data_IF_414482068071
#
_entry.id   IF_414482068071
#
_cell.length_a   1.000
_cell.length_b   1.000
_cell.length_c   1.000
_cell.angle_alpha   90.00
_cell.angle_beta   90.00
_cell.angle_gamma   90.00
#
_symmetry.space_group_name_H-M   'P 1'
#
loop_
_entity.id
_entity.type
_entity.pdbx_description
1 polymer ?
#
# COMPACT_ATOMS: atom_id res chain seq x y z
N UNK A 1 3.99 -14.15 -14.69
CA UNK A 1 2.67 -14.83 -15.04
C UNK A 1 1.84 -13.70 -15.45
N UNK A 2 1.15 -13.28 -16.74
CA UNK A 2 0.09 -12.82 -16.67
C UNK A 2 -1.48 -13.35 -15.91
N UNK A 3 -2.04 -12.10 -15.33
CA UNK A 3 -2.99 -12.69 -14.78
C UNK A 3 -4.19 -14.15 -15.60
N UNK A 4 -3.90 -14.23 -16.71
CA UNK A 4 -4.57 -15.32 -17.66
C UNK A 4 -4.69 -16.69 -16.87
N UNK A 5 -3.72 -16.90 -15.99
CA UNK A 5 -3.68 -18.08 -15.06
C UNK A 5 -4.46 -18.09 -13.81
N UNK A 6 -4.92 -17.29 -13.24
CA UNK A 6 -5.51 -17.05 -11.98
C UNK A 6 -6.88 -16.33 -12.05
N UNK A 7 -7.05 -16.45 -13.53
CA UNK A 7 -8.75 -15.73 -13.84
C UNK A 7 -9.60 -16.63 -13.64
N UNK A 8 -9.46 -17.63 -12.26
CA UNK A 8 -10.23 -18.92 -12.96
C UNK A 8 -11.71 -18.30 -10.79
N UNK A 9 -10.73 -17.67 -10.31
CA UNK A 9 -10.90 -17.20 -8.98
C UNK A 9 -11.96 -15.68 -8.89
N UNK A 10 -13.24 -15.65 -8.48
CA UNK A 10 -13.36 -14.32 -8.18
C UNK A 10 -13.79 -14.32 -6.58
N UNK A 11 -12.41 -15.05 -6.34
CA UNK A 11 -12.31 -14.77 -4.42
C UNK A 11 -10.62 -15.32 -4.29
N UNK A 12 -10.36 -14.69 -3.34
CA UNK A 12 -9.31 -14.92 -2.23
C UNK A 12 -9.70 -15.92 -1.09
N UNK A 13 -8.46 -16.57 -0.87
CA UNK A 13 -8.18 -17.98 0.66
C UNK A 13 -7.66 -16.37 1.66
N UNK A 14 -8.65 -16.59 2.56
CA UNK A 14 -8.46 -16.48 4.06
C UNK A 14 -8.87 -17.47 5.55
N UNK A 15 -7.53 -17.45 5.42
CA UNK A 15 -7.58 -19.02 6.42
C UNK A 15 -8.10 -19.91 5.71
N UNK A 16 -7.87 -20.67 4.55
CA UNK A 16 -8.57 -21.27 3.78
C UNK A 16 -9.98 -21.31 3.41
N UNK A 17 -10.44 -20.41 3.95
CA UNK A 17 -11.78 -20.14 3.30
C UNK A 17 -12.09 -19.04 2.12
N UNK A 18 -12.83 -19.45 1.27
CA UNK A 18 -13.32 -18.02 -0.06
C UNK A 18 -13.95 -17.01 0.82
N UNK A 19 -13.42 -15.91 0.35
CA UNK A 19 -13.83 -14.47 0.33
C UNK A 19 -14.14 -14.05 -0.94
N UNK A 20 -15.26 -13.28 -1.73
CA UNK A 20 -15.56 -12.92 -2.66
C UNK A 20 -14.36 -11.39 -2.83
N UNK A 21 -13.67 -11.13 -3.74
CA UNK A 21 -13.35 -9.96 -3.58
C UNK A 21 -14.49 -8.63 -3.70
N UNK A 22 -14.17 -7.28 -3.24
CA UNK A 22 -15.22 -6.41 -3.44
C UNK A 22 -14.74 -5.85 -4.91
N UNK A 23 -16.11 -5.58 -5.28
CA UNK A 23 -16.57 -5.05 -6.69
C UNK A 23 -16.92 -4.02 -6.81
N UNK A 24 -17.08 -3.07 -5.90
CA UNK A 24 -17.90 -1.73 -5.87
C UNK A 24 -16.24 -0.81 -6.56
N UNK A 25 -17.14 -0.06 -7.45
CA UNK A 25 -15.80 0.83 -8.37
C UNK A 25 -15.03 1.64 -7.03
N UNK A 26 -15.92 1.91 -6.06
CA UNK A 26 -15.07 2.79 -5.06
C UNK A 26 -14.07 2.36 -4.00
N UNK A 27 -12.53 3.05 -4.28
CA UNK A 27 -11.88 2.39 -3.68
C UNK A 27 -10.86 1.07 -4.26
N UNK A 28 -11.52 0.91 -5.11
CA UNK A 28 -11.44 -0.93 -5.38
C UNK A 28 -9.68 -0.69 -6.24
N UNK A 29 -9.20 0.11 -6.16
CA UNK A 29 -7.97 -0.02 -6.91
C UNK A 29 -6.78 -0.29 -5.67
N UNK A 30 -7.67 0.17 -4.58
CA UNK A 30 -6.50 0.06 -3.45
C UNK A 30 -6.92 -1.42 -2.86
N UNK A 31 -5.98 -2.09 -1.59
CA UNK A 31 -6.43 -2.82 -0.40
C UNK A 31 -7.62 -2.74 -0.36
N UNK A 32 -8.60 -2.10 -0.60
CA UNK A 32 -9.80 -1.90 0.18
C UNK A 32 -10.57 -3.31 -0.72
N UNK A 33 -10.11 -4.02 -2.03
CA UNK A 33 -10.74 -4.59 -2.38
C UNK A 33 -10.53 -6.44 -1.38
N UNK A 34 -9.73 -6.17 -0.73
CA UNK A 34 -9.82 -7.76 0.43
C UNK A 34 -10.14 -7.07 1.60
N UNK A 35 -10.04 -6.15 2.12
CA UNK A 35 -9.77 -5.36 3.58
C UNK A 35 -11.52 -5.75 3.55
N UNK A 36 -12.42 -5.16 2.91
CA UNK A 36 -13.83 -5.11 3.20
C UNK A 36 -14.46 -6.52 3.15
N UNK A 37 -14.48 -7.24 2.57
CA UNK A 37 -14.38 -8.82 2.93
C UNK A 37 -13.94 -9.34 4.15
N UNK A 38 -12.83 -8.94 4.15
CA UNK A 38 -11.92 -9.71 5.71
C UNK A 38 -12.86 -9.19 6.94
N UNK A 39 -12.94 -7.23 6.66
CA UNK A 39 -13.75 -7.03 7.84
C UNK A 39 -15.04 -7.44 8.10
N UNK A 40 -16.08 -7.66 7.03
CA UNK A 40 -17.19 -8.52 7.08
C UNK A 40 -17.51 -9.52 7.42
N UNK A 41 -16.52 -10.45 7.16
CA UNK A 41 -16.47 -11.74 7.90
C UNK A 41 -16.05 -11.73 9.22
N UNK A 42 -14.91 -11.23 9.81
CA UNK A 42 -14.88 -10.46 11.06
C UNK A 42 -15.35 -10.72 12.26
N UNK A 43 -16.60 -9.49 11.50
CA UNK A 43 -17.85 -8.42 12.15
C UNK A 43 -18.73 -9.75 11.95
N UNK A 44 -18.94 -10.72 11.32
CA UNK A 44 -20.20 -11.49 11.06
C UNK A 44 -19.88 -12.71 12.15
N UNK A 45 -18.47 -13.08 12.64
CA UNK A 45 -18.07 -14.40 13.25
C UNK A 45 -18.48 -14.01 14.93
N UNK A 46 -18.05 -12.14 14.75
CA UNK A 46 -18.42 -11.80 16.30
C UNK A 46 -19.80 -11.26 16.41
N UNK A 47 -20.66 -11.68 15.92
CA UNK A 47 -22.17 -11.16 16.27
C UNK A 47 -22.31 -9.43 16.18
N UNK A 48 -21.55 -9.14 15.50
CA UNK A 48 -21.57 -7.34 15.75
C UNK A 48 -22.64 -6.66 15.46
N UNK A 49 -22.56 -5.68 16.44
CA UNK A 49 -23.93 -5.24 16.30
C UNK A 49 -25.06 -5.70 16.52
N UNK A 50 -25.34 -7.34 16.88
CA UNK A 50 -26.35 -7.10 17.20
C UNK A 50 -26.89 -6.82 18.53
N UNK A 51 -26.03 -7.01 19.22
CA UNK A 51 -26.54 -6.29 20.94
C UNK A 51 -25.99 -5.10 21.16
N UNK A 52 -24.84 -4.94 20.36
CA UNK A 52 -24.25 -3.07 20.84
C UNK A 52 -23.28 -2.95 19.42
N UNK A 53 -23.79 -1.66 19.35
CA UNK A 53 -22.63 -1.12 18.11
C UNK A 53 -21.15 -1.55 18.77
N UNK A 54 -20.74 -2.09 17.47
CA UNK A 54 -19.18 -1.76 17.30
C UNK A 54 -18.05 -0.59 17.12
N UNK A 55 -16.97 -0.59 17.32
CA UNK A 55 -16.30 0.99 16.61
C UNK A 55 -15.69 0.83 15.43
N UNK A 56 -15.69 1.80 14.84
CA UNK A 56 -15.25 1.98 13.43
C UNK A 56 -14.73 3.25 13.43
N UNK A 57 -13.09 3.11 13.18
CA UNK A 57 -12.18 4.11 12.78
C UNK A 57 -11.81 4.31 11.60
N UNK A 58 -11.90 5.34 11.42
CA UNK A 58 -11.57 6.13 9.94
C UNK A 58 -12.61 6.01 8.85
N UNK A 59 -13.89 6.16 9.50
CA UNK A 59 -15.25 6.09 8.18
C UNK A 59 -15.01 5.09 7.11
N UNK A 60 -14.62 4.28 7.11
CA UNK A 60 -14.13 3.44 5.72
C UNK A 60 -15.60 2.89 4.69
N UNK A 61 -16.55 2.49 5.98
CA UNK A 61 -18.08 1.85 5.54
C UNK A 61 -18.88 2.44 5.24
N UNK A 62 -18.84 3.64 5.54
CA UNK A 62 -19.95 4.47 4.67
C UNK A 62 -19.61 4.54 3.47
N UNK A 63 -18.38 4.37 2.83
CA UNK A 63 -18.15 4.20 1.13
C UNK A 63 -18.88 2.73 0.52
N UNK A 64 -18.72 2.36 1.50
CA UNK A 64 -19.36 0.51 1.30
C UNK A 64 -20.84 -0.02 1.63
N UNK A 65 -21.53 0.42 2.11
CA UNK A 65 -22.87 0.56 2.74
C UNK A 65 -23.58 -0.68 1.62
N UNK A 66 -23.49 -0.38 0.29
CA UNK A 66 -24.10 -1.69 -0.80
C UNK A 66 -23.90 -3.00 -0.33
N UNK A 67 -22.38 -3.30 0.63
CA UNK A 67 -21.88 -4.57 0.61
C UNK A 67 -22.41 -5.06 1.95
N UNK A 68 -22.66 -3.93 3.07
CA UNK A 68 -23.29 -4.31 4.18
C UNK A 68 -25.01 -4.10 4.16
N UNK A 69 -25.79 -4.38 2.90
CA UNK A 69 -27.11 -4.34 3.09
C UNK A 69 -27.46 -6.06 3.43
N UNK A 70 -26.48 -6.87 2.79
CA UNK A 70 -27.07 -8.36 3.18
C UNK A 70 -27.09 -8.74 4.99
N UNK A 71 -26.46 -7.68 5.41
CA UNK A 71 -25.70 -7.90 6.59
C UNK A 71 -26.61 -6.76 8.05
N UNK A 72 -27.66 -6.25 7.88
CA UNK A 72 -28.07 -4.99 8.40
C UNK A 72 -27.73 -4.95 9.91
N UNK A 73 -27.57 -5.70 10.41
CA UNK A 73 -27.11 -5.91 11.95
C UNK A 73 -25.86 -4.76 11.84
N UNK A 74 -25.01 -5.33 10.68
CA UNK A 74 -23.32 -4.21 10.90
C UNK A 74 -23.29 -2.78 10.57
N UNK A 75 -24.92 -2.02 10.51
CA UNK A 75 -24.75 -1.07 10.23
C UNK A 75 -24.98 -0.20 11.76
N UNK A 76 -25.12 -0.86 12.94
CA UNK A 76 -25.08 -0.96 14.01
C UNK A 76 -23.45 -0.83 14.55
N UNK A 77 -23.33 0.63 14.38
CA UNK A 77 -22.29 1.09 14.64
C UNK A 77 -21.41 2.65 15.20
N UNK A 78 -20.79 2.58 15.76
CA UNK A 78 -20.26 4.30 16.57
C UNK A 78 -18.67 4.47 15.59
N UNK A 79 -19.08 5.16 14.49
CA UNK A 79 -17.92 5.93 13.89
C UNK A 79 -16.97 6.86 14.36
N UNK A 80 -15.53 6.89 14.81
CA UNK A 80 -14.72 7.97 15.16
C UNK A 80 -13.86 8.41 13.61
N UNK A 81 -13.74 9.51 13.23
CA UNK A 81 -12.76 9.31 12.55
C UNK A 81 -12.28 11.45 12.65
N UNK A 82 -11.46 11.84 13.08
CA UNK A 82 -10.97 13.14 13.48
C UNK A 82 -11.48 14.53 12.56
N UNK A 83 -11.21 14.03 11.06
CA UNK A 83 -11.29 15.08 10.57
C UNK A 83 -12.66 15.20 9.56
N UNK A 84 -12.95 13.54 9.31
CA UNK A 84 -14.48 13.58 8.09
C UNK A 84 -15.35 14.24 9.15
N UNK A 85 -16.03 15.44 8.65
CA UNK A 85 -17.63 15.66 9.08
C UNK A 85 -18.30 15.15 8.12
N UNK A 86 -18.95 13.90 8.75
CA UNK A 86 -20.34 13.22 8.27
C UNK A 86 -21.56 13.10 8.99
N UNK A 87 -22.73 12.89 8.83
CA UNK A 87 -23.85 12.57 9.98
C UNK A 87 -23.79 11.44 10.82
N UNK A 88 -23.28 11.60 11.74
CA UNK A 88 -23.32 9.97 12.70
C UNK A 88 -21.91 10.18 12.93
N UNK A 89 -20.80 10.58 12.81
CA UNK A 89 -19.46 10.59 13.07
C UNK A 89 -18.77 11.30 14.39
N UNK A 90 -18.69 10.58 15.13
CA UNK A 90 -17.63 11.31 16.68
C UNK A 90 -16.34 12.15 15.57
N UNK A 91 -16.75 13.09 15.54
CA UNK A 91 -15.29 13.77 15.28
C UNK A 91 -14.05 14.57 16.68
N UNK A 92 -13.69 13.40 17.35
CA UNK A 92 -12.45 13.13 18.13
C UNK A 92 -11.27 12.36 18.15
N UNK A 93 -10.09 12.96 18.39
CA UNK A 93 -9.00 11.89 17.78
C UNK A 93 -9.06 11.14 19.05
N UNK A 94 -8.08 9.78 17.92
CA UNK A 94 -8.07 8.53 18.80
C UNK A 94 -7.21 8.70 19.87
N UNK A 95 -6.46 9.73 19.84
CA UNK A 95 -5.51 9.50 20.59
C UNK A 95 -6.20 9.97 21.97
N UNK A 96 -7.32 10.94 22.32
CA UNK A 96 -8.16 11.25 23.54
C UNK A 96 -9.60 10.26 23.30
N UNK A 97 -9.39 9.32 22.42
CA UNK A 97 -11.05 8.80 22.93
C UNK A 97 -10.49 7.62 24.06
N UNK A 98 -11.90 7.53 25.11
CA UNK A 98 -11.48 6.87 26.09
C UNK A 98 -12.64 5.48 26.15
N UNK A 99 -13.45 5.35 25.52
CA UNK A 99 -14.54 4.77 26.18
C UNK A 99 -14.31 3.42 25.13
N UNK A 100 -14.24 2.02 25.99
CA UNK A 100 -14.14 0.98 25.52
C UNK A 100 -15.54 0.25 25.08
N UNK A 101 -14.64 -0.67 24.16
CA UNK A 101 -15.72 -1.51 23.57
C UNK A 101 -15.28 -2.83 23.02
N UNK A 102 -16.59 -3.92 23.35
CA UNK A 102 -16.20 -5.20 22.95
C UNK A 102 -15.88 -5.62 21.32
N UNK A 103 -15.86 -4.33 20.41
CA UNK A 103 -15.65 -5.04 19.45
C UNK A 103 -14.61 -3.66 18.51
N UNK A 104 -14.04 -3.44 17.84
CA UNK A 104 -13.31 -2.54 17.43
C UNK A 104 -12.93 -3.56 15.86
N UNK A 105 -12.89 -1.88 14.79
CA UNK A 105 -12.61 -2.42 12.95
C UNK A 105 -11.72 -0.82 12.91
N UNK A 106 -10.63 -1.03 12.61
CA UNK A 106 -10.12 0.07 11.68
C UNK A 106 -8.94 -0.30 11.17
N UNK A 107 -9.62 -0.05 9.29
CA UNK A 107 -9.15 -0.42 8.10
C UNK A 107 -8.51 0.58 7.33
N UNK A 108 -6.75 0.74 7.19
CA UNK A 108 -6.29 1.19 6.86
C UNK A 108 -6.24 2.84 7.36
N UNK A 109 -6.34 3.00 8.69
CA UNK A 109 -6.15 4.64 9.59
C UNK A 109 -5.03 4.55 10.49
N UNK A 110 -4.57 3.73 11.27
CA UNK A 110 -3.60 3.87 12.15
C UNK A 110 -2.28 4.33 11.11
N UNK A 111 -1.45 3.64 10.28
CA UNK A 111 -0.42 3.93 9.58
C UNK A 111 -0.82 5.46 9.49
N UNK A 112 -1.47 6.60 9.19
CA UNK A 112 -1.87 7.75 9.14
C UNK A 112 -1.49 8.69 10.04
N UNK A 113 -1.66 8.03 11.36
CA UNK A 113 -1.75 8.68 12.90
C UNK A 113 0.12 9.22 12.85
N UNK A 114 -0.21 10.65 13.32
CA UNK A 114 1.14 11.54 13.60
C UNK A 114 1.49 12.16 12.26
N UNK A 115 1.15 11.87 10.83
CA UNK A 115 1.90 11.78 9.87
C UNK A 115 1.10 13.23 9.15
N UNK A 116 1.43 13.90 8.25
CA UNK A 116 1.38 14.69 7.42
C UNK A 116 0.24 14.48 6.27
N UNK A 117 -1.37 13.84 6.93
CA UNK A 117 -2.13 13.40 6.56
C UNK A 117 -3.62 13.97 6.87
N UNK A 118 -4.81 14.14 6.19
CA UNK A 118 -6.15 14.58 6.21
C UNK A 118 -6.11 16.11 7.06
N UNK A 119 -5.83 16.69 7.00
CA UNK A 119 -5.72 17.98 7.40
C UNK A 119 -4.52 17.96 9.00
N UNK A 120 -3.89 16.99 9.54
CA UNK A 120 -2.59 17.11 10.56
C UNK A 120 -1.15 17.82 9.70
N UNK A 121 -1.11 18.94 10.57
CA UNK A 121 0.12 19.53 9.86
C UNK A 121 1.34 19.78 10.67
N UNK A 122 1.19 18.67 11.46
CA UNK A 122 2.41 18.89 12.74
C UNK A 122 4.07 17.06 11.67
N UNK A 123 4.98 17.60 11.92
CA UNK A 123 5.73 16.84 11.62
C UNK A 123 5.41 15.51 12.16
N UNK A 124 5.63 14.24 11.11
CA UNK A 124 5.88 12.61 11.33
C UNK A 124 6.24 12.73 12.76
N UNK A 125 5.49 11.84 13.03
CA UNK A 125 5.15 10.99 14.27
C UNK A 125 5.26 9.77 14.05
N UNK A 126 6.47 8.85 13.06
CA UNK A 126 6.75 7.55 13.18
C UNK A 126 6.91 6.42 14.19
N UNK A 127 6.38 6.86 15.41
CA UNK A 127 5.99 5.98 16.36
C UNK A 127 4.38 5.93 16.82
N UNK A 128 3.77 7.27 16.43
CA UNK A 128 2.17 7.38 16.92
C UNK A 128 1.55 6.29 16.33
N UNK A 129 1.56 5.15 14.78
CA UNK A 129 1.15 4.40 14.79
C UNK A 129 0.79 3.23 15.27
N UNK A 130 2.30 3.36 16.26
CA UNK A 130 2.38 2.13 17.25
C UNK A 130 1.55 2.34 19.00
N UNK A 131 1.74 3.49 19.04
CA UNK A 131 0.68 4.23 20.26
C UNK A 131 -0.31 4.59 20.35
N UNK A 132 -1.14 4.05 18.52
CA UNK A 132 -2.72 4.48 18.63
C UNK A 132 -2.94 2.50 18.20
N UNK A 133 -2.36 1.91 17.89
CA UNK A 133 -2.33 0.09 18.13
C UNK A 133 -2.40 -0.72 19.38
N UNK A 134 -1.37 0.61 20.28
CA UNK A 134 -1.78 0.08 21.47
C UNK A 134 -2.72 0.84 22.54
N UNK A 135 -3.14 2.14 21.85
CA UNK A 135 -4.18 2.02 22.10
C UNK A 135 -5.35 1.73 22.01
N UNK A 136 -5.67 1.17 20.95
CA UNK A 136 -6.76 -0.29 20.57
C UNK A 136 -7.17 -0.55 21.70
N UNK A 137 -5.99 -1.59 21.68
CA UNK A 137 -6.02 -2.74 23.08
C UNK A 137 -6.76 -2.04 24.11
N UNK A 138 -5.70 -1.31 24.70
CA UNK A 138 -6.33 -0.46 26.18
C UNK A 138 -7.88 -0.46 25.58
N UNK A 139 -8.68 -0.21 24.56
CA UNK A 139 -9.97 0.66 24.19
C UNK A 139 -10.49 -1.01 24.48
N UNK A 140 -10.18 -2.04 24.41
CA UNK A 140 -10.62 -3.20 24.21
C UNK A 140 -11.42 -3.76 25.38
N UNK A 141 -12.77 -3.99 25.58
CA UNK A 141 -12.77 -4.66 27.10
C UNK A 141 -12.89 -5.69 27.24
N UNK A 142 -12.26 -6.33 28.45
CA UNK A 142 -12.13 -8.54 28.76
C UNK A 142 -12.77 -8.72 27.95
N UNK A 143 -12.31 -9.32 27.29
CA UNK A 143 -12.65 -10.95 26.39
C UNK A 143 -13.31 -9.55 24.61
N UNK A 144 -12.78 -8.28 24.76
CA UNK A 144 -12.81 -7.84 23.53
C UNK A 144 -12.07 -8.20 21.82
N UNK A 145 -12.16 -7.87 21.04
CA UNK A 145 -11.39 -8.16 19.97
C UNK A 145 -11.48 -6.77 18.90
N UNK A 146 -10.28 -6.82 18.12
CA UNK A 146 -10.25 -5.68 17.38
C UNK A 146 -9.62 -6.27 15.97
N UNK A 147 -9.82 -5.82 14.73
CA UNK A 147 -9.24 -6.40 13.37
C UNK A 147 -9.03 -4.46 13.14
N UNK A 148 -7.74 -4.70 12.96
CA UNK A 148 -7.09 -3.40 12.01
C UNK A 148 -6.19 -4.20 11.00
N UNK A 149 -6.39 -2.77 9.66
CA UNK A 149 -5.40 -3.71 8.80
C UNK A 149 -4.47 -2.20 8.35
N UNK A 150 -3.38 -2.62 7.95
CA UNK A 150 -2.54 -1.40 8.04
C UNK A 150 -1.31 -1.97 6.64
N UNK A 151 -0.95 -1.37 5.52
CA UNK A 151 0.26 -1.39 4.47
C UNK A 151 1.46 -2.17 5.35
N UNK A 152 1.92 -3.13 4.76
CA UNK A 152 3.12 -4.22 5.13
C UNK A 152 4.13 -4.49 4.31
N UNK A 153 5.39 -4.13 4.48
CA UNK A 153 6.42 -4.91 3.88
C UNK A 153 7.96 -4.00 4.40
N UNK A 154 8.28 -3.77 3.38
CA UNK A 154 9.44 -2.38 3.55
C UNK A 154 9.25 -1.18 4.82
N UNK A 155 9.92 -1.15 6.18
CA UNK A 155 9.58 0.01 6.68
C UNK A 155 9.93 1.28 5.68
N UNK A 156 8.51 1.77 5.22
CA UNK A 156 8.87 3.26 4.85
C UNK A 156 7.89 3.95 5.45
N UNK A 157 8.78 5.46 5.56
CA UNK A 157 7.94 7.03 6.04
C UNK A 157 8.01 7.59 4.39
N UNK A 158 6.19 7.58 3.92
CA UNK A 158 5.97 8.14 3.01
C UNK A 158 5.73 9.79 3.26
N UNK A 159 5.94 9.95 4.55
CA UNK A 159 5.57 11.87 4.67
C UNK A 159 4.24 11.75 5.50
N UNK A 160 3.19 11.16 4.60
CA UNK A 160 1.48 10.87 4.66
C UNK A 160 1.33 9.77 5.51
N UNK A 161 2.09 8.66 5.56
CA UNK A 161 1.73 6.99 6.40
C UNK A 161 3.00 6.31 6.37
N UNK A 162 2.89 5.57 7.46
CA UNK A 162 4.12 4.77 7.25
C UNK A 162 3.50 3.23 7.05
N UNK A 163 4.57 2.92 6.26
CA UNK A 163 4.60 1.26 5.96
C UNK A 163 5.20 0.43 7.31
N UNK A 164 4.64 -0.27 7.24
CA UNK A 164 4.77 -1.22 8.64
C UNK A 164 6.17 -2.28 8.08
N UNK A 165 7.15 -2.83 8.74
CA UNK A 165 7.74 -4.19 8.30
C UNK A 165 7.49 -4.73 9.97
N UNK A 166 8.59 -6.16 9.60
CA UNK A 166 7.78 -7.15 10.77
C UNK A 166 8.40 -6.48 12.14
N UNK A 167 9.75 -5.92 11.66
CA UNK A 167 10.63 -5.09 13.18
C UNK A 167 9.88 -4.55 13.69
N UNK A 168 9.28 -3.20 13.10
CA UNK A 168 8.21 -2.05 13.53
C UNK A 168 7.05 -2.75 14.07
N UNK A 169 6.72 -3.49 13.68
CA UNK A 169 5.56 -4.30 14.25
C UNK A 169 5.60 -4.95 15.45
N UNK A 170 6.99 -5.95 15.60
CA UNK A 170 7.56 -6.56 16.81
C UNK A 170 7.16 -5.71 17.69
N UNK A 171 7.97 -4.20 17.60
CA UNK A 171 7.89 -3.18 18.32
C UNK A 171 6.86 -3.25 19.84
N UNK A 172 5.71 -3.33 18.88
CA UNK A 172 3.93 -3.36 19.58
C UNK A 172 4.16 -4.50 21.12
N UNK A 173 5.11 -5.64 20.85
CA UNK A 173 4.95 -6.08 21.76
C UNK A 173 6.39 -6.13 22.90
N UNK A 174 7.15 -5.76 21.93
CA UNK A 174 8.96 -5.83 22.53
C UNK A 174 8.85 -4.64 23.47
N UNK A 175 8.03 -3.24 23.07
CA UNK A 175 8.46 -2.06 23.53
C UNK A 175 7.20 -1.13 24.13
N UNK A 176 5.86 -1.61 23.16
CA UNK A 176 4.53 -0.52 23.68
C UNK A 176 3.89 -2.15 24.87
N UNK A 177 4.49 -2.86 25.17
CA UNK A 177 3.79 -3.79 26.38
C UNK A 177 2.83 -4.70 25.72
N UNK A 178 2.09 -4.68 24.46
CA UNK A 178 0.95 -5.44 24.14
C UNK A 178 1.52 -7.07 24.17
N UNK A 179 0.87 -7.77 24.67
CA UNK A 179 1.02 -9.30 24.81
C UNK A 179 1.12 -10.23 23.55
N UNK A 180 2.37 -10.40 23.28
CA UNK A 180 2.19 -11.55 21.77
C UNK A 180 0.84 -12.93 21.65
N UNK A 181 0.18 -12.86 22.83
CA UNK A 181 -0.28 -13.64 22.71
C UNK A 181 -1.53 -12.75 22.41
N UNK A 182 -2.20 -11.47 22.35
CA UNK A 182 -2.67 -11.13 22.28
C UNK A 182 -3.24 -10.86 20.72
N UNK A 183 -2.23 -11.03 19.98
CA UNK A 183 -2.18 -10.80 18.60
C UNK A 183 -2.21 -12.08 17.70
N UNK A 184 -2.92 -12.24 16.56
CA UNK A 184 -2.62 -12.97 15.20
C UNK A 184 -2.59 -12.37 14.19
N UNK A 185 -1.79 -12.67 13.54
CA UNK A 185 -1.42 -11.25 12.44
C UNK A 185 -1.15 -12.42 10.99
N UNK A 186 -2.30 -12.02 10.55
CA UNK A 186 -2.24 -12.52 9.16
C UNK A 186 -1.83 -11.93 7.63
N UNK A 187 -0.98 -11.78 6.61
CA UNK A 187 -0.08 -11.12 5.97
C UNK A 187 -0.74 -11.68 4.72
N UNK A 188 -0.86 -10.50 3.96
CA UNK A 188 -1.50 -10.61 2.21
C UNK A 188 -0.70 -10.06 1.39
N UNK A 189 -0.41 -10.48 0.07
CA UNK A 189 0.09 -10.14 -0.92
C UNK A 189 -0.10 -9.85 -2.41
N UNK A 190 -0.01 -8.71 -3.01
CA UNK A 190 -0.74 -8.51 -4.29
C UNK A 190 0.08 -8.88 -5.50
N UNK A 191 -0.11 -10.17 -5.96
CA UNK A 191 0.32 -10.82 -6.93
C UNK A 191 0.42 -10.00 -8.30
N UNK A 192 -1.19 -9.35 -8.68
CA UNK A 192 -0.91 -8.84 -10.16
C UNK A 192 -2.47 -7.94 -9.87
N UNK A 193 -2.65 -7.10 -10.61
CA UNK A 193 -3.83 -5.66 -10.66
C UNK A 193 -3.81 -5.22 -12.15
N UNK A 194 -4.81 -5.46 -12.64
CA UNK A 194 -5.14 -5.07 -14.21
C UNK A 194 -4.29 -2.86 -14.26
N UNK A 195 -3.84 -2.81 -15.15
CA UNK A 195 -2.93 -1.62 -14.83
C UNK A 195 -3.89 0.10 -15.36
N UNK A 196 -5.04 -0.47 -14.73
CA UNK A 196 -6.36 1.08 -14.99
C UNK A 196 -6.95 1.10 -13.26
N UNK A 197 -7.08 2.21 -13.49
CA UNK A 197 -8.13 2.87 -12.22
C UNK A 197 -9.37 2.66 -11.86
N UNK A 198 -10.20 2.57 -12.86
CA UNK A 198 -11.66 2.45 -12.97
C UNK A 198 -11.66 0.52 -12.57
N UNK A 199 -11.70 0.29 -11.43
CA UNK A 199 -12.30 -0.97 -10.81
C UNK A 199 -11.14 -1.96 -11.09
N UNK A 200 -10.13 -1.83 -10.97
CA UNK A 200 -8.96 -3.04 -11.85
C UNK A 200 -9.45 -4.45 -11.17
N UNK A 201 -9.38 -5.68 -11.75
CA UNK A 201 -9.44 -6.68 -11.18
C UNK A 201 -7.80 -6.35 -10.41
N UNK A 202 -7.63 -7.61 -9.37
CA UNK A 202 -6.67 -7.28 -8.20
C UNK A 202 -6.78 -8.85 -8.15
N UNK A 203 -5.61 -9.72 -7.80
CA UNK A 203 -4.87 -11.59 -7.29
C UNK A 203 -4.36 -10.86 -6.06
N UNK A 204 -4.81 -11.41 -4.45
CA UNK A 204 -4.51 -11.59 -3.92
C UNK A 204 -4.17 -12.92 -3.31
N UNK A 205 -2.86 -13.17 -2.67
CA UNK A 205 -2.74 -14.26 -1.53
C UNK A 205 -2.65 -14.28 -0.65
N UNK A 206 -2.67 -14.85 0.47
CA UNK A 206 -2.41 -15.25 1.94
C UNK A 206 -1.09 -15.71 1.87
N UNK A 207 -0.27 -14.97 2.48
CA UNK A 207 1.39 -15.45 2.54
C UNK A 207 2.35 -15.48 3.54
N UNK A 208 3.48 -16.00 3.68
CA UNK A 208 4.16 -15.36 5.34
C UNK A 208 4.70 -14.14 4.81
N UNK A 209 4.82 -13.10 6.16
CA UNK A 209 5.43 -12.28 6.24
C UNK A 209 6.88 -11.84 5.49
N UNK A 210 7.96 -12.86 5.48
CA UNK A 210 8.96 -13.10 5.06
C UNK A 210 9.04 -12.97 3.42
N UNK A 211 7.63 -13.22 2.61
CA UNK A 211 7.45 -12.63 1.37
C UNK A 211 7.17 -11.51 0.87
N UNK A 212 6.82 -10.90 2.02
CA UNK A 212 6.87 -9.20 1.78
C UNK A 212 7.88 -8.29 2.41
N UNK A 213 9.17 -8.77 3.05
CA UNK A 213 10.52 -8.08 2.85
C UNK A 213 10.61 -7.45 2.26
N UNK A 214 10.32 -7.33 0.68
CA UNK A 214 10.73 -6.41 -0.44
C UNK A 214 9.56 -5.67 -0.76
N UNK A 215 8.34 -5.62 -0.08
CA UNK A 215 6.94 -5.47 -0.85
C UNK A 215 7.33 -3.60 -0.41
N UNK A 216 6.81 -3.01 -1.28
CA UNK A 216 6.91 -1.55 -1.17
C UNK A 216 5.18 -1.07 -1.16
N UNK A 217 4.85 -0.18 -0.94
CA UNK A 217 4.03 1.40 -1.28
C UNK A 217 4.01 1.79 -2.32
N UNK A 218 3.07 1.64 -3.27
CA UNK A 218 2.77 1.71 -4.70
C UNK A 218 3.61 1.75 -5.98
N UNK A 219 4.21 0.52 -5.42
CA UNK A 219 5.06 -0.38 -6.56
C UNK A 219 5.29 -2.11 -6.00
N UNK A 220 4.77 -2.80 -7.49
CA UNK A 220 5.19 -2.56 -8.28
C UNK A 220 3.55 -1.79 -8.86
N UNK A 221 2.54 -2.26 -8.06
CA UNK A 221 1.05 -1.58 -8.29
C UNK A 221 0.67 -0.19 -7.55
N UNK A 222 -0.17 0.47 -7.61
CA UNK A 222 -0.74 1.98 -6.53
C UNK A 222 -1.26 0.95 -5.67
N UNK A 223 -1.12 2.05 -4.09
CA UNK A 223 -1.33 1.55 -2.80
C UNK A 223 -0.60 0.46 -2.33
N UNK A 224 -0.99 -0.19 -1.37
CA UNK A 224 -0.40 -1.22 -0.17
C UNK A 224 -0.34 -2.42 -1.44
N UNK A 225 0.91 -3.31 -1.78
CA UNK A 225 0.96 -4.37 -2.10
C UNK A 225 1.38 -5.59 -1.39
N UNK A 226 1.48 -5.16 -0.20
CA UNK A 226 1.63 -5.79 0.98
C UNK A 226 0.83 -5.46 2.14
N UNK A 227 -0.26 -6.43 2.92
CA UNK A 227 -0.81 -5.77 3.88
C UNK A 227 -0.42 -6.83 5.22
N UNK A 228 -1.12 -6.56 6.51
CA UNK A 228 -0.83 -6.88 7.38
C UNK A 228 -2.15 -6.83 8.24
N UNK A 229 -2.88 -8.14 8.31
CA UNK A 229 -4.30 -8.37 8.91
C UNK A 229 -4.22 -8.55 10.30
N UNK A 230 -3.83 -7.47 10.90
CA UNK A 230 -4.02 -7.55 12.61
C UNK A 230 -5.39 -7.89 13.58
N UNK A 231 -5.59 -9.24 13.60
CA UNK A 231 -6.21 -9.78 15.04
C UNK A 231 -5.73 -9.78 16.33
N UNK A 232 -6.41 -8.12 17.07
CA UNK A 232 -6.70 -8.00 18.67
C UNK A 232 -7.50 -9.02 19.41
N UNK A 233 -6.92 -9.46 20.69
CA UNK A 233 -7.69 -10.22 21.84
C UNK A 233 -7.43 -9.47 23.23
N UNK A 234 -8.13 -8.75 23.90
CA UNK A 234 -8.01 -8.34 24.82
C UNK A 234 -7.29 -10.05 26.29
N UNK A 235 -6.48 -9.49 26.04
CA UNK A 235 -5.79 -9.95 27.55
C UNK A 235 -5.49 -9.67 28.34
N UNK A 236 -5.93 -10.08 29.75
CA UNK A 236 -5.61 -9.16 31.05
C UNK A 236 -6.02 -7.63 31.03
N UNK A 237 -4.98 -6.72 32.04
CA UNK A 237 -5.10 -5.57 32.15
C UNK A 237 -4.64 -4.45 31.09
N UNK A 238 -5.08 -3.17 30.80
CA UNK A 238 -4.25 -2.25 30.27
C UNK A 238 -3.08 -2.42 30.30
N UNK A 239 -2.45 -1.61 28.98
CA UNK A 239 -0.97 -1.96 29.23
C UNK A 239 -0.09 -0.60 29.42
N UNK A 240 0.66 -0.45 30.21
CA UNK A 240 1.48 1.13 30.43
C UNK A 240 1.31 1.75 29.37
N UNK A 241 1.58 3.43 29.76
CA UNK A 241 1.73 4.28 28.71
C UNK A 241 2.63 4.32 28.01
N UNK A 242 3.61 4.51 28.92
CA UNK A 242 5.32 4.72 28.77
C UNK A 242 6.08 3.89 27.87
N UNK A 243 6.50 3.44 26.17
CA UNK A 243 7.07 2.56 26.14
C UNK A 243 8.30 2.20 26.35
N UNK A 244 9.19 1.12 26.48
CA UNK A 244 10.44 0.31 26.81
C UNK A 244 11.66 1.51 25.54
N UNK A 245 12.66 1.43 26.16
CA UNK A 245 13.38 2.00 24.46
C UNK A 245 13.80 0.82 24.07
N UNK A 246 13.77 1.00 22.72
CA UNK A 246 14.65 0.29 21.60
C UNK A 246 15.20 0.77 20.28
N UNK A 247 16.30 -0.05 19.94
CA UNK A 247 16.86 0.73 19.02
C UNK A 247 16.34 1.53 17.73
N UNK A 248 17.06 2.29 17.20
CA UNK A 248 16.68 2.97 16.34
C UNK A 248 16.17 2.26 14.72
N UNK A 249 14.87 2.61 14.16
CA UNK A 249 14.63 1.58 12.97
C UNK A 249 15.03 2.12 11.92
N UNK A 250 15.36 1.79 10.71
CA UNK A 250 15.63 2.47 9.86
C UNK A 250 14.66 2.42 8.32
N UNK A 251 14.08 3.75 8.60
CA UNK A 251 12.79 4.35 7.41
C UNK A 251 13.54 4.45 5.75
N UNK A 252 12.77 3.60 5.06
CA UNK A 252 13.75 4.37 3.61
C UNK A 252 12.27 5.63 3.54
N UNK A 253 12.92 6.31 2.77
CA UNK A 253 11.86 7.29 2.03
C UNK A 253 10.98 6.78 1.11
N UNK A 254 10.22 7.59 0.53
CA UNK A 254 9.36 7.50 -0.49
C UNK A 254 10.14 7.31 -1.68
N UNK A 255 10.08 6.76 -2.93
CA UNK A 255 10.58 6.42 -3.79
C UNK A 255 10.33 7.84 -4.95
N UNK A 256 11.12 8.93 -5.78
CA UNK A 256 11.36 9.49 -6.17
C UNK A 256 10.53 9.38 -7.70
N UNK A 257 10.30 7.98 -8.10
CA UNK A 257 9.57 7.56 -9.37
C UNK A 257 8.93 6.20 -8.69
N UNK A 258 7.89 5.92 -8.85
CA UNK A 258 7.11 4.60 -7.86
C UNK A 258 6.83 3.52 -9.17
N UNK A 259 6.29 3.80 -10.45
CA UNK A 259 5.85 3.09 -11.37
C UNK A 259 5.52 4.03 -12.23
N UNK A 260 5.83 3.80 -13.61
CA UNK A 260 5.24 4.11 -15.50
C UNK A 260 3.86 4.17 -15.42
N UNK A 261 2.72 3.31 -14.64
CA UNK A 261 1.48 3.40 -15.28
C UNK A 261 0.73 4.46 -13.90
N UNK A 262 1.24 5.32 -13.15
CA UNK A 262 0.67 5.79 -12.06
C UNK A 262 1.32 6.66 -11.79
N UNK A 263 2.58 7.18 -12.32
CA UNK A 263 3.23 8.31 -12.36
C UNK A 263 2.54 9.35 -13.72
N UNK A 264 3.14 10.26 -13.47
CA UNK A 264 2.94 11.46 -15.16
C UNK A 264 3.72 11.25 -15.71
N UNK A 265 4.21 9.88 -16.51
CA UNK A 265 4.47 9.70 -17.73
C UNK A 265 3.75 10.10 -18.75
N UNK A 266 4.54 10.29 -19.97
CA UNK A 266 4.20 10.76 -21.34
C UNK A 266 4.27 9.73 -21.54
N UNK A 267 3.46 8.93 -22.82
CA UNK A 267 2.84 7.76 -23.19
C UNK A 267 2.47 7.56 -24.32
N UNK A 268 2.92 8.24 -25.59
CA UNK A 268 2.44 8.23 -26.79
C UNK A 268 1.34 7.21 -27.44
N UNK A 269 1.63 5.77 -27.39
CA UNK A 269 0.69 5.08 -27.97
C UNK A 269 -0.21 4.33 -27.05
N UNK A 270 0.07 4.80 -25.47
CA UNK A 270 -0.83 3.91 -24.30
C UNK A 270 -0.11 2.90 -24.02
N UNK A 271 -0.87 2.33 -23.46
CA UNK A 271 -0.94 0.53 -23.07
C UNK A 271 -1.94 -0.03 -22.51
N UNK A 272 -2.09 -1.79 -22.83
CA UNK A 272 -3.32 -2.49 -22.73
C UNK A 272 -3.91 -2.83 -20.89
N UNK A 273 -4.13 -3.59 -21.11
CA UNK A 273 -5.08 -3.87 -19.30
C UNK A 273 -3.35 -4.47 -18.95
N UNK A 274 -2.78 -5.11 -19.68
CA UNK A 274 -1.92 -5.90 -18.85
C UNK A 274 -0.45 -5.29 -18.55
N UNK A 275 -0.51 -3.99 -18.79
CA UNK A 275 0.50 -2.80 -19.04
C UNK A 275 1.49 -3.32 -19.93
N UNK A 276 1.25 -3.93 -21.47
CA UNK A 276 1.53 -3.78 -22.68
C UNK A 276 1.82 -2.73 -23.43
N UNK A 277 3.07 -1.94 -23.45
CA UNK A 277 3.11 -0.65 -24.70
C UNK A 277 3.40 -1.11 -25.96
N UNK A 278 2.41 -0.86 -26.89
CA UNK A 278 2.94 -1.34 -27.96
C UNK A 278 3.82 -0.59 -28.77
N UNK A 279 4.71 -1.18 -29.45
CA UNK A 279 6.04 -0.45 -29.79
C UNK A 279 6.07 -0.77 -31.29
N UNK A 280 5.62 -0.45 -32.14
CA UNK A 280 5.43 -0.43 -33.69
C UNK A 280 6.78 0.25 -34.89
N UNK A 281 7.48 1.29 -34.01
CA UNK A 281 8.20 2.24 -34.97
C UNK A 281 9.31 2.61 -34.34
N UNK A 282 9.99 2.75 -34.52
CA UNK A 282 11.45 4.00 -33.93
C UNK A 282 10.79 4.88 -32.91
N UNK A 283 10.74 5.48 -31.74
CA UNK A 283 10.70 6.51 -31.03
C UNK A 283 10.40 6.31 -29.55
N UNK A 284 9.86 7.31 -28.87
CA UNK A 284 10.12 6.53 -26.99
C UNK A 284 8.91 6.05 -27.29
N UNK A 285 8.79 4.89 -26.24
CA UNK A 285 7.46 4.43 -25.80
C UNK A 285 7.08 4.95 -24.51
N UNK A 286 8.25 5.32 -23.89
CA UNK A 286 7.45 6.63 -22.75
C UNK A 286 8.69 7.50 -22.47
N UNK A 287 8.38 8.56 -21.65
CA UNK A 287 8.94 9.33 -21.14
C UNK A 287 8.16 10.23 -19.93
N UNK A 288 9.66 10.26 -18.93
CA UNK A 288 8.78 11.22 -17.59
C UNK A 288 9.52 10.46 -16.42
N UNK A 289 8.17 10.74 -15.21
CA UNK A 289 8.04 12.19 -14.66
C UNK A 289 8.94 13.24 -15.16
N UNK A 290 9.17 14.47 -15.66
CA UNK A 290 9.89 15.38 -15.64
C UNK A 290 9.96 15.78 -13.93
N UNK A 291 11.18 15.72 -13.54
CA UNK A 291 11.30 16.32 -12.45
C UNK A 291 12.53 16.82 -11.95
N UNK A 292 12.91 17.60 -10.72
CA UNK A 292 14.18 17.89 -10.12
C UNK A 292 14.56 17.13 -8.92
N UNK A 293 16.03 16.51 -9.76
CA UNK A 293 17.34 15.95 -8.72
C UNK A 293 18.09 16.74 -8.24
N UNK A 294 18.11 16.65 -6.88
CA UNK A 294 19.42 17.18 -6.14
C UNK A 294 20.51 16.55 -6.24
N UNK A 295 21.43 17.09 -6.32
CA UNK A 295 23.09 16.47 -5.64
C UNK A 295 22.80 15.28 -4.70
N UNK A 296 23.25 14.27 -5.15
CA UNK A 296 23.21 13.53 -4.57
C UNK A 296 23.31 11.44 -5.33
N UNK A 297 23.68 10.49 -4.63
CA UNK A 297 23.35 9.25 -5.01
C UNK A 297 21.55 8.62 -4.95
N UNK A 298 21.50 7.79 -6.75
CA UNK A 298 20.29 7.04 -6.76
C UNK A 298 20.54 6.04 -7.38
N UNK A 299 19.32 5.42 -7.27
CA UNK A 299 19.70 3.78 -7.49
C UNK A 299 18.08 3.56 -8.39
N UNK A 300 18.10 3.14 -9.72
CA UNK A 300 17.38 3.20 -10.53
C UNK A 300 16.93 1.44 -10.61
N UNK A 301 15.93 0.85 -10.19
CA UNK A 301 15.47 -0.59 -10.19
C UNK A 301 14.62 -0.53 -11.14
N UNK A 302 14.98 -2.01 -12.53
CA UNK A 302 13.80 -1.76 -13.45
C UNK A 302 13.53 -2.82 -13.72
N UNK A 303 12.47 -3.58 -13.84
CA UNK A 303 11.69 -5.25 -14.45
C UNK A 303 11.21 -4.36 -15.96
N UNK A 304 12.19 -4.99 -17.12
CA UNK A 304 10.95 -4.70 -18.60
C UNK A 304 11.05 -6.41 -19.11
N UNK A 305 10.11 -6.22 -19.63
CA UNK A 305 9.44 -7.67 -20.44
C UNK A 305 9.27 -7.08 -21.99
N UNK A 306 9.59 -7.70 -22.92
CA UNK A 306 9.81 -7.15 -24.61
C UNK A 306 9.31 -8.75 -24.88
N UNK A 307 8.42 -9.04 -25.65
CA UNK A 307 7.52 -9.60 -26.93
C UNK A 307 7.79 -8.99 -27.80
N UNK A 308 8.56 -9.57 -28.95
CA UNK A 308 9.05 -9.68 -30.12
C UNK A 308 10.52 -9.01 -29.67
N UNK A 309 11.14 -8.61 -31.36
CA UNK A 309 12.43 -8.71 -31.82
C UNK A 309 12.56 -6.85 -31.39
N UNK A 310 12.37 -6.37 -30.07
CA UNK A 310 12.26 -4.86 -30.00
C UNK A 310 14.02 -4.72 -29.87
N UNK A 311 14.85 -3.80 -30.17
CA UNK A 311 15.75 -3.27 -29.65
C UNK A 311 15.58 -1.73 -28.76
N UNK A 312 15.60 -1.76 -28.16
CA UNK A 312 15.40 -0.62 -27.02
C UNK A 312 16.55 0.36 -26.24
N UNK A 313 16.50 1.65 -25.47
CA UNK A 313 17.74 2.06 -24.73
C UNK A 313 16.94 2.47 -23.72
N UNK A 314 17.13 2.06 -22.61
CA UNK A 314 16.61 2.90 -21.34
C UNK A 314 17.61 4.33 -20.65
N UNK A 315 16.99 5.39 -20.65
CA UNK A 315 18.12 6.14 -20.47
C UNK A 315 17.14 7.10 -19.11
N UNK A 316 18.04 7.58 -18.49
CA UNK A 316 18.31 9.00 -17.21
C UNK A 316 18.60 9.96 -18.17
N UNK A 317 18.14 10.81 -18.49
CA UNK A 317 18.04 12.19 -19.15
C UNK A 317 17.95 13.73 -18.01
N UNK A 318 18.94 14.72 -18.52
CA UNK A 318 17.66 16.11 -18.04
C UNK A 318 17.74 17.25 -18.74
N UNK A 319 17.56 18.07 -18.49
CA UNK A 319 16.94 19.33 -19.60
C UNK A 319 16.67 19.36 -20.83
N UNK A 320 15.47 18.54 -20.44
CA UNK A 320 14.17 17.87 -21.57
C UNK A 320 14.78 16.83 -22.12
N UNK A 321 15.89 15.90 -21.90
CA UNK A 321 16.84 14.85 -22.67
C UNK A 321 18.09 15.58 -23.39
N UNK A 322 18.23 16.91 -23.22
CA UNK A 322 19.88 17.76 -24.04
C UNK A 322 20.98 16.63 -22.88
N UNK A 323 20.71 16.35 -21.97
CA UNK A 323 22.04 15.78 -21.02
C UNK A 323 21.82 14.45 -21.13
N UNK A 324 22.62 13.79 -21.16
CA UNK A 324 22.68 12.23 -20.37
C UNK A 324 23.12 11.89 -19.00
N UNK A 325 22.49 11.55 -18.64
CA UNK A 325 23.30 11.36 -17.14
C UNK A 325 23.43 9.54 -16.67
N UNK A 326 22.43 8.97 -17.36
CA UNK A 326 22.52 7.55 -17.86
C UNK A 326 21.95 6.74 -18.81
N UNK A 327 22.79 5.46 -19.41
CA UNK A 327 21.62 4.51 -20.41
C UNK A 327 22.25 3.14 -20.10
N UNK A 328 21.41 2.59 -20.34
CA UNK A 328 21.26 1.02 -20.85
C UNK A 328 20.79 0.75 -21.90
N UNK A 329 21.45 -0.13 -23.31
CA UNK A 329 20.78 -0.74 -24.23
C UNK A 329 19.77 -2.34 -23.31
N UNK A 330 18.73 -2.34 -24.03
CA UNK A 330 17.86 -3.58 -23.60
C UNK A 330 17.51 -4.28 -24.59
N UNK A 331 17.95 -5.68 -25.26
CA UNK A 331 17.42 -5.94 -26.13
C UNK A 331 16.84 -7.16 -26.08
N UNK A 332 15.82 -7.24 -24.68
CA UNK A 332 15.67 -9.05 -24.21
C UNK A 332 15.40 -8.60 -22.75
N UNK A 333 14.11 -9.14 -22.50
CA UNK A 333 13.30 -9.08 -21.01
C UNK A 333 14.95 -8.95 -19.77
N UNK A 334 14.82 -8.06 -19.41
CA UNK A 334 15.80 -8.02 -17.87
C UNK A 334 15.26 -7.57 -16.59
N UNK A 335 15.77 -7.77 -15.56
CA UNK A 335 15.23 -6.73 -14.21
C UNK A 335 17.39 -6.59 -14.89
N UNK A 336 17.31 -5.16 -14.16
CA UNK A 336 18.33 -4.43 -13.74
C UNK A 336 18.71 -3.05 -12.50
N UNK A 337 19.56 -2.96 -12.12
CA UNK A 337 19.85 -2.33 -11.09
C UNK A 337 21.30 -1.28 -11.30
N UNK A 338 21.20 -0.38 -11.23
CA UNK A 338 22.13 0.92 -11.63
C UNK A 338 22.20 1.81 -11.10
N UNK A 339 23.47 2.69 -10.01
CA UNK A 339 23.39 3.59 -9.53
C UNK A 339 24.02 4.75 -10.36
N UNK A 340 23.56 6.42 -10.21
CA UNK A 340 23.31 7.06 -10.45
C UNK A 340 23.72 8.47 -9.60
N UNK A 341 24.94 9.10 -10.17
CA UNK A 341 25.51 9.73 -8.84
C UNK A 341 25.22 10.93 -9.91
N UNK A 342 24.33 12.27 -9.11
CA UNK A 342 23.82 13.35 -9.43
C UNK A 342 24.98 14.15 -8.58
N UNK A 343 25.75 15.07 -10.17
CA UNK A 343 27.28 15.64 -9.19
C UNK A 343 26.65 17.69 -8.90
N UNK A 344 25.47 18.21 -9.49
CA UNK A 344 24.51 18.93 -9.49
C UNK A 344 23.24 18.79 -9.69
N UNK A 345 22.79 19.99 -9.24
CA UNK A 345 21.03 19.73 -9.69
C UNK A 345 20.61 19.58 -11.23
N UNK A 346 19.81 18.80 -11.10
CA UNK A 346 19.39 18.37 -12.68
C UNK A 346 18.05 18.92 -13.03
N UNK A 347 17.78 19.89 -13.63
CA UNK A 347 15.92 20.10 -13.63
C UNK A 347 15.86 19.28 -15.01
N UNK A 348 14.45 19.83 -15.14
CA UNK A 348 14.11 18.50 -16.09
C UNK A 348 13.98 17.48 -15.83
N UNK A 349 14.78 16.42 -15.31
CA UNK A 349 15.24 15.01 -15.49
C UNK A 349 14.24 13.80 -15.59
N UNK A 350 14.41 13.20 -16.47
CA UNK A 350 12.82 11.92 -17.04
C UNK A 350 13.82 10.83 -17.06
N UNK A 351 13.03 10.01 -16.98
CA UNK A 351 13.29 8.54 -17.25
C UNK A 351 12.94 8.06 -18.40
N UNK A 352 13.58 7.61 -19.69
CA UNK A 352 12.97 7.36 -21.08
C UNK A 352 13.31 6.10 -21.74
N UNK A 353 12.44 5.40 -22.55
CA UNK A 353 12.54 4.41 -22.89
C UNK A 353 12.08 4.00 -24.50
N UNK A 354 13.68 4.36 -25.01
CA UNK A 354 13.27 4.48 -26.80
C UNK A 354 13.68 2.96 -27.27
N UNK A 355 12.46 3.22 -28.53
CA UNK A 355 13.06 1.80 -29.53
C UNK A 355 13.48 2.65 -30.25
N UNK A 356 14.33 1.69 -31.33
CA UNK A 356 15.71 1.94 -32.58
C UNK A 356 15.63 1.31 -33.70
N UNK A 357 14.78 0.16 -34.08
CA UNK A 357 14.38 -0.56 -34.60
C UNK A 357 12.64 -0.92 -35.13
N UNK A 358 12.13 -1.03 -36.59
CA UNK A 358 11.06 -0.70 -36.62
C UNK A 358 9.85 -2.08 -36.41
N UNK A 359 10.60 -3.37 -35.85
CA UNK A 359 10.55 -4.20 -34.91
C UNK A 359 8.99 -4.57 -34.33
N UNK A 360 7.93 -5.34 -34.91
CA UNK A 360 6.65 -5.22 -34.43
C UNK A 360 7.10 -6.06 -32.56
N UNK A 361 6.64 -5.23 -31.79
CA UNK A 361 7.03 -5.33 -30.49
C UNK A 361 6.11 -5.03 -29.61
N UNK A 362 5.67 -5.41 -28.51
CA UNK A 362 5.53 -4.84 -26.77
C UNK A 362 6.21 -4.75 -25.82
N UNK A 363 6.17 -4.17 -25.05
CA UNK A 363 7.15 -3.99 -23.86
C UNK A 363 5.82 -3.67 -22.54
N UNK A 364 6.36 -4.10 -21.58
CA UNK A 364 5.93 -4.22 -20.21
C UNK A 364 6.90 -3.67 -19.12
N UNK A 365 6.28 -2.98 -18.23
CA UNK A 365 7.84 -2.22 -17.44
C UNK A 365 6.81 -2.51 -16.10
N UNK A 366 6.72 -4.30 -15.48
CA UNK A 366 6.31 -4.11 -14.09
C UNK A 366 6.73 -3.54 -12.69
N UNK A 367 8.25 -2.86 -13.07
CA UNK A 367 8.70 -2.15 -11.71
C UNK A 367 9.44 -0.92 -12.49
N UNK A 368 9.27 -0.07 -12.04
CA UNK A 368 10.40 1.13 -12.55
C UNK A 368 10.34 2.13 -11.08
N UNK A 369 11.59 2.01 -10.74
CA UNK A 369 11.85 2.76 -9.26
C UNK A 369 13.01 3.56 -9.25
N UNK A 370 13.51 5.00 -9.15
CA UNK A 370 13.85 5.59 -8.75
C UNK A 370 14.11 6.24 -7.36
N UNK A 371 14.98 5.91 -6.06
CA UNK A 371 15.22 6.35 -5.34
C UNK A 371 16.66 6.82 -5.28
N UNK A 372 16.36 8.09 -3.98
CA UNK A 372 17.91 8.49 -3.29
C UNK A 372 18.52 7.49 -2.39
N UNK A 373 19.66 7.14 -2.62
CA UNK A 373 20.35 5.70 -2.30
C UNK A 373 21.25 6.29 -0.91
#
# INVERSE_FOLDING_TARGET
MGIAGLELFNYFLYDREPLPYNQLPYGNCSERTIEIPIAIRFLRKMEAGIREPYLEIGNVFANYLPLLDPHPELKSRIVLDKFEEAPGVLNEDLMDYKRKHSLILCLSTVEHIGQHAYGEQKSGDREAPLLALRHLYNLLEPDGSALVTVPFGKLMDMGWLIQFSDEYLRLLTDSYGVPAEALNVSYFRKLDMDMHLNNPKQCWIQCGKEELADARFDSPFMFANGIAVIHMKKIGSDVAIAPRPHEPLNYLSAPTVSSVYFAPFVRPAGFDKDGYFPAVRPGYVFYGPSLTLAPGSYSLEASIEIDGPGEFTLEVTSNQGRRLLWSRKIVRSERLSAPIEIEREEQQAEIRLYQHNAAHCRVRVPSLVLNEA
#
